data_IF_544753590939
#
_entry.id   IF_544753590939
#
_cell.length_a   1.000
_cell.length_b   1.000
_cell.length_c   1.000
_cell.angle_alpha   90.00
_cell.angle_beta   90.00
_cell.angle_gamma   90.00
#
_symmetry.space_group_name_H-M   'P 1'
#
loop_
_entity.id
_entity.type
_entity.pdbx_description
1 polymer ?
#
# COMPACT_ATOMS: atom_id res chain seq x y z
N UNK A 1 42.97 47.83 -77.60
CA UNK A 1 42.59 47.90 -76.26
C UNK A 1 41.54 46.40 -76.09
N UNK A 2 41.62 45.52 -76.00
CA UNK A 2 40.06 44.43 -75.43
C UNK A 2 40.81 43.77 -74.59
N UNK A 3 40.37 43.92 -73.39
CA UNK A 3 40.31 43.07 -72.36
C UNK A 3 39.36 41.82 -72.61
N UNK A 4 40.20 40.63 -72.26
CA UNK A 4 39.35 39.48 -71.37
C UNK A 4 38.76 39.86 -70.01
N UNK A 5 37.71 39.22 -69.83
CA UNK A 5 37.29 38.90 -68.37
C UNK A 5 37.36 37.37 -68.32
N UNK A 6 37.85 37.16 -67.64
CA UNK A 6 37.63 35.66 -66.92
C UNK A 6 36.24 35.39 -66.25
N UNK A 7 35.58 34.48 -66.50
CA UNK A 7 34.12 34.59 -65.33
C UNK A 7 34.68 33.12 -64.91
N UNK A 8 34.77 32.90 -63.20
CA UNK A 8 34.90 31.88 -62.34
C UNK A 8 33.61 31.36 -61.53
N UNK A 9 33.05 30.65 -62.17
CA UNK A 9 32.15 29.76 -61.56
C UNK A 9 32.44 29.46 -60.36
N UNK A 10 31.79 29.73 -59.19
CA UNK A 10 31.77 29.41 -57.91
C UNK A 10 30.37 28.63 -57.68
N UNK A 11 30.68 26.82 -58.05
CA UNK A 11 29.06 26.09 -57.16
C UNK A 11 29.19 26.14 -55.49
N UNK A 12 28.36 26.57 -55.44
CA UNK A 12 27.57 26.70 -54.21
C UNK A 12 26.91 25.43 -53.64
N UNK A 13 27.72 24.30 -53.11
CA UNK A 13 26.89 22.69 -52.81
C UNK A 13 25.74 22.93 -51.57
N UNK A 14 24.81 23.21 -51.93
CA UNK A 14 23.61 23.71 -51.36
C UNK A 14 23.48 22.38 -50.40
N UNK A 15 23.73 22.05 -49.09
CA UNK A 15 23.53 20.97 -48.66
C UNK A 15 22.17 21.25 -48.09
N UNK A 16 20.68 20.49 -48.52
CA UNK A 16 20.26 20.33 -48.05
C UNK A 16 19.73 19.89 -46.90
N UNK A 17 19.55 20.61 -45.65
CA UNK A 17 19.29 20.38 -44.30
C UNK A 17 18.13 19.74 -44.62
N UNK A 18 17.66 18.22 -44.25
CA UNK A 18 16.81 17.37 -44.38
C UNK A 18 16.20 17.47 -42.63
N UNK A 19 14.84 17.94 -42.59
CA UNK A 19 14.38 17.96 -41.01
C UNK A 19 14.28 16.59 -41.29
N UNK A 20 15.13 16.13 -39.75
CA UNK A 20 15.78 15.14 -39.24
C UNK A 20 13.65 14.61 -38.42
N UNK A 21 13.07 13.88 -39.46
CA UNK A 21 12.01 13.64 -39.17
C UNK A 21 11.96 12.74 -37.50
N UNK A 22 11.36 14.03 -36.73
CA UNK A 22 11.15 13.75 -34.98
C UNK A 22 9.90 12.64 -35.03
N UNK A 23 10.37 11.61 -34.76
CA UNK A 23 9.59 10.66 -34.32
C UNK A 23 8.31 10.67 -33.35
N UNK A 24 7.52 11.22 -33.69
CA UNK A 24 5.78 11.88 -33.34
C UNK A 24 5.46 11.33 -31.75
N UNK A 25 5.51 11.41 -30.50
CA UNK A 25 5.02 10.82 -29.65
C UNK A 25 3.92 10.12 -29.73
N UNK A 26 4.03 8.91 -29.36
CA UNK A 26 2.47 8.02 -29.49
C UNK A 26 1.64 9.07 -28.19
N UNK A 27 0.01 8.94 -28.32
CA UNK A 27 -0.89 9.39 -27.42
C UNK A 27 -1.31 8.77 -26.16
N UNK A 28 -1.52 7.11 -26.31
CA UNK A 28 -1.00 6.33 -25.42
C UNK A 28 -0.17 5.38 -25.86
N UNK A 29 0.09 4.34 -24.86
CA UNK A 29 1.64 2.64 -24.73
C UNK A 29 -0.13 1.45 -24.40
N UNK A 30 -0.14 0.96 -24.74
CA UNK A 30 -0.35 -0.37 -24.84
C UNK A 30 0.42 -1.80 -24.25
N UNK A 31 -0.41 -2.28 -23.24
CA UNK A 31 0.36 -3.53 -22.56
C UNK A 31 -0.45 -4.70 -22.22
N UNK A 32 -0.02 -5.95 -22.46
CA UNK A 32 -0.13 -7.13 -22.26
C UNK A 32 0.05 -7.68 -20.86
N UNK A 33 -0.46 -8.26 -19.89
CA UNK A 33 0.60 -9.32 -18.70
C UNK A 33 -0.70 -10.03 -18.15
N UNK A 34 0.23 -10.67 -17.17
CA UNK A 34 -0.78 -11.52 -16.01
C UNK A 34 -0.09 -10.88 -14.87
N UNK A 35 -0.63 -11.31 -13.42
CA UNK A 35 -0.86 -11.09 -11.95
C UNK A 35 -1.47 -9.68 -11.69
N UNK A 36 -1.43 -8.99 -10.51
CA UNK A 36 -1.70 -7.97 -10.15
C UNK A 36 -1.13 -7.56 -8.77
N UNK A 37 -0.32 -6.74 -8.47
CA UNK A 37 0.57 -6.32 -7.43
C UNK A 37 2.11 -6.29 -7.47
N UNK A 38 2.79 -6.31 -7.16
CA UNK A 38 4.29 -6.53 -7.09
C UNK A 38 5.01 -7.42 -6.79
N UNK A 39 4.70 -8.68 -6.43
CA UNK A 39 4.91 -9.64 -7.35
C UNK A 39 5.93 -10.64 -5.92
N UNK A 40 6.45 -9.36 -4.76
CA UNK A 40 7.24 -9.99 -3.44
C UNK A 40 6.12 -10.47 -2.87
N UNK A 41 6.99 -11.63 -2.25
CA UNK A 41 6.62 -12.27 -1.26
C UNK A 41 5.07 -13.26 -1.53
N UNK A 42 4.26 -13.26 -0.14
CA UNK A 42 3.29 -14.32 -0.58
C UNK A 42 2.31 -13.85 -1.79
N UNK A 43 1.72 -14.46 -2.60
CA UNK A 43 0.80 -14.24 -3.69
C UNK A 43 -0.71 -14.74 -2.82
N UNK A 44 -1.99 -14.37 -2.94
CA UNK A 44 -2.24 -14.41 -2.31
C UNK A 44 -4.04 -15.59 -2.88
N UNK A 45 -4.15 -15.33 -4.09
CA UNK A 45 -4.48 -16.11 -4.87
C UNK A 45 -3.87 -17.50 -4.88
N UNK A 46 -2.45 -17.76 -4.91
CA UNK A 46 -1.58 -18.82 -4.71
C UNK A 46 -1.42 -19.50 -3.36
N UNK A 47 -1.58 -18.51 -2.41
CA UNK A 47 -2.13 -19.23 -0.84
C UNK A 47 -3.22 -19.33 -0.69
N UNK A 48 -4.16 -19.09 -1.57
CA UNK A 48 -5.77 -19.63 -1.50
C UNK A 48 -5.67 -20.77 -2.30
N UNK A 49 -4.85 -20.85 -3.46
CA UNK A 49 -5.05 -22.52 -3.88
C UNK A 49 -4.42 -23.59 -3.13
N UNK A 50 -2.94 -23.35 -2.32
CA UNK A 50 -2.33 -23.72 -1.27
C UNK A 50 -3.29 -24.56 -0.35
N UNK A 51 -4.05 -23.33 -0.11
CA UNK A 51 -4.95 -23.95 1.11
C UNK A 51 -6.14 -25.02 0.80
N UNK A 52 -6.70 -24.42 -0.45
CA UNK A 52 -7.58 -25.44 -0.89
C UNK A 52 -7.17 -26.99 -1.45
N UNK A 53 -5.77 -27.20 -1.59
CA UNK A 53 -4.91 -28.28 -1.61
C UNK A 53 -4.55 -28.82 -0.35
N UNK A 54 -5.29 -28.24 0.43
CA UNK A 54 -4.70 -28.32 2.13
C UNK A 54 -3.49 -28.50 3.10
N UNK A 55 -2.96 -27.67 2.39
CA UNK A 55 -1.73 -26.95 3.06
C UNK A 55 -2.11 -26.04 4.33
N UNK A 56 -1.62 -26.05 5.63
CA UNK A 56 -1.69 -25.44 6.81
C UNK A 56 -0.98 -24.17 6.24
N UNK A 57 -1.11 -23.44 7.29
CA UNK A 57 -0.88 -21.59 7.09
C UNK A 57 0.40 -21.61 7.12
N UNK A 58 1.28 -22.29 8.08
CA UNK A 58 3.07 -22.73 8.05
C UNK A 58 3.51 -23.07 6.90
N UNK A 59 2.83 -23.86 6.46
CA UNK A 59 3.30 -24.83 4.61
C UNK A 59 3.28 -23.91 3.25
N UNK A 60 2.23 -23.32 3.51
CA UNK A 60 2.19 -21.82 2.72
C UNK A 60 3.10 -20.51 3.06
N UNK A 61 2.96 -20.33 4.13
CA UNK A 61 4.24 -19.38 4.80
C UNK A 61 5.75 -19.61 3.88
N UNK A 62 5.87 -20.41 4.54
CA UNK A 62 7.28 -21.57 4.61
C UNK A 62 7.52 -21.77 2.77
N UNK A 63 6.19 -21.57 2.10
CA UNK A 63 6.33 -21.82 0.55
C UNK A 63 6.83 -20.44 -0.44
N UNK A 64 6.45 -19.58 0.44
CA UNK A 64 6.09 -17.91 -0.16
C UNK A 64 7.52 -17.33 0.20
N UNK A 65 7.86 -17.46 1.73
CA UNK A 65 9.22 -16.53 2.70
C UNK A 65 10.28 -17.77 3.22
N UNK A 66 11.69 -17.28 2.68
CA UNK A 66 12.60 -18.49 2.86
C UNK A 66 13.50 -17.90 4.30
N UNK A 67 13.84 -19.17 4.97
CA UNK A 67 15.08 -18.82 5.86
C UNK A 67 14.46 -17.75 7.07
N UNK A 68 13.13 -18.03 7.49
CA UNK A 68 12.27 -17.90 8.02
C UNK A 68 11.96 -18.73 9.06
N UNK A 69 11.40 -18.51 10.73
CA UNK A 69 11.17 -19.03 11.44
C UNK A 69 9.58 -18.75 11.99
N UNK A 70 8.50 -19.58 11.94
CA UNK A 70 7.24 -19.10 12.34
C UNK A 70 7.36 -19.54 14.01
N UNK A 71 7.08 -18.20 14.77
CA UNK A 71 7.39 -19.01 16.22
C UNK A 71 6.41 -18.04 17.09
N UNK A 72 6.38 -18.09 18.62
CA UNK A 72 5.35 -17.18 19.18
C UNK A 72 6.49 -15.82 19.64
N UNK A 73 5.84 -14.48 19.41
CA UNK A 73 6.47 -13.18 19.84
C UNK A 73 5.54 -12.37 20.74
N UNK A 74 5.86 -11.70 21.47
CA UNK A 74 4.75 -10.72 22.77
C UNK A 74 4.89 -9.91 21.11
N UNK A 75 3.32 -9.05 21.54
CA UNK A 75 3.40 -8.45 20.07
C UNK A 75 1.85 -7.21 21.16
N UNK A 76 1.79 -6.93 22.31
CA UNK A 76 1.47 -6.28 22.79
C UNK A 76 1.32 -5.29 22.69
N UNK A 77 2.38 -4.27 21.73
CA UNK A 77 2.16 -2.95 21.60
C UNK A 77 1.27 -2.56 20.85
N UNK A 78 0.86 -1.24 21.61
CA UNK A 78 -0.20 -0.21 20.75
C UNK A 78 0.31 0.32 19.52
N UNK A 79 -0.13 -0.26 18.33
CA UNK A 79 0.34 0.06 17.07
C UNK A 79 -0.37 1.68 16.46
N UNK A 80 0.00 2.51 16.15
CA UNK A 80 -0.67 3.75 15.37
C UNK A 80 -0.73 3.45 14.21
N UNK A 81 -1.76 3.67 13.63
CA UNK A 81 -2.52 3.76 12.27
C UNK A 81 -2.64 5.01 11.68
N UNK A 82 -1.95 5.95 10.55
CA UNK A 82 -2.62 6.50 10.02
C UNK A 82 -3.81 6.61 9.32
N UNK A 83 -4.74 6.78 9.69
CA UNK A 83 -6.52 7.26 8.69
C UNK A 83 -6.65 8.31 8.38
N UNK A 84 -5.89 9.21 8.22
CA UNK A 84 -6.17 10.74 7.47
C UNK A 84 -4.97 11.13 7.57
N UNK A 85 -4.34 11.58 6.43
CA UNK A 85 -3.14 12.30 6.25
C UNK A 85 -3.47 13.53 5.15
N UNK A 86 -2.71 15.14 6.25
CA UNK A 86 -2.72 16.08 5.69
C UNK A 86 -3.73 16.75 5.52
N UNK A 87 -4.61 16.50 6.06
CA UNK A 87 -6.43 16.79 6.26
C UNK A 87 -6.31 18.28 6.76
N UNK A 88 -7.41 19.16 6.19
CA UNK A 88 -8.07 20.51 6.51
C UNK A 88 -8.56 20.51 7.45
N UNK A 89 -9.75 19.57 7.26
CA UNK A 89 -10.30 19.18 8.68
C UNK A 89 -11.50 17.82 8.62
N UNK A 90 -11.86 17.33 9.65
CA UNK A 90 -12.29 16.10 9.05
C UNK A 90 -13.83 16.00 10.46
N UNK A 91 -14.46 15.04 10.16
CA UNK A 91 -15.63 14.97 11.25
C UNK A 91 -15.29 13.42 11.80
N UNK A 92 -16.14 13.38 13.36
CA UNK A 92 -16.70 12.25 13.80
C UNK A 92 -17.87 12.16 14.42
N UNK A 93 -18.84 11.33 14.76
CA UNK A 93 -19.82 11.06 15.15
C UNK A 93 -19.98 9.55 15.53
N UNK A 94 -21.06 9.23 16.47
CA UNK A 94 -21.58 8.29 16.87
C UNK A 94 -23.15 8.04 16.91
N UNK A 95 -23.11 6.48 16.71
CA UNK A 95 -24.82 6.75 16.25
C UNK A 95 -25.73 5.93 17.44
N UNK A 96 -24.86 5.51 18.24
CA UNK A 96 -25.65 4.73 19.34
C UNK A 96 -26.06 6.01 20.61
N UNK A 97 -27.05 5.78 21.34
CA UNK A 97 -27.84 7.17 21.96
C UNK A 97 -27.22 7.26 23.52
N UNK A 98 -26.55 5.74 23.87
CA UNK A 98 -26.02 6.01 24.97
C UNK A 98 -24.41 5.63 25.16
N UNK A 99 -23.80 6.32 24.01
CA UNK A 99 -22.63 6.51 24.00
C UNK A 99 -22.20 7.63 24.35
N UNK A 100 -20.71 8.26 24.45
CA UNK A 100 -20.09 9.42 24.32
C UNK A 100 -18.64 9.30 23.94
N UNK A 101 -18.61 10.51 23.05
CA UNK A 101 -17.09 10.94 22.58
C UNK A 101 -16.30 11.79 23.71
N UNK A 102 -15.39 11.37 24.33
CA UNK A 102 -14.65 12.03 24.88
C UNK A 102 -13.47 12.78 24.54
N UNK A 103 -13.36 14.55 24.60
CA UNK A 103 -12.15 15.08 23.74
C UNK A 103 -11.18 15.23 24.43
N UNK A 104 -9.30 15.33 24.70
CA UNK A 104 -8.83 14.87 25.86
C UNK A 104 -7.63 16.41 25.09
N UNK A 105 -7.12 16.61 25.89
CA UNK A 105 -6.11 17.75 25.10
C UNK A 105 -4.43 16.89 25.76
N UNK A 106 -3.61 16.84 24.16
CA UNK A 106 -2.88 16.33 24.29
C UNK A 106 -2.65 14.66 23.55
N UNK A 107 -1.29 14.39 23.62
CA UNK A 107 -1.36 13.26 23.44
C UNK A 107 -1.37 12.38 24.30
N UNK A 108 -2.35 11.68 24.48
CA UNK A 108 -2.34 10.51 25.45
C UNK A 108 -2.29 8.97 25.37
N UNK A 109 -1.01 8.87 25.85
CA UNK A 109 -1.48 7.55 25.95
C UNK A 109 -2.26 6.38 25.95
N UNK A 110 -2.45 5.23 25.67
CA UNK A 110 -3.49 3.96 25.69
C UNK A 110 -3.45 3.82 27.14
N UNK A 111 -4.69 3.83 27.68
CA UNK A 111 -4.74 3.01 29.58
C UNK A 111 -4.22 3.98 30.38
N UNK A 112 -3.66 5.31 30.06
CA UNK A 112 -3.36 6.32 30.68
C UNK A 112 -4.87 7.06 30.76
N UNK A 113 -4.93 7.59 32.37
CA UNK A 113 -6.43 8.19 32.78
C UNK A 113 -6.03 9.99 32.36
N UNK A 114 -7.19 10.51 31.78
CA UNK A 114 -7.12 12.08 31.37
C UNK A 114 -8.81 12.30 31.54
N UNK A 115 -8.55 13.67 31.85
CA UNK A 115 -10.28 14.31 32.49
C UNK A 115 -10.42 14.42 30.72
N UNK A 116 -11.61 14.44 30.33
CA UNK A 116 -12.07 15.34 28.99
C UNK A 116 -12.24 16.60 29.44
N UNK A 117 -11.64 17.57 28.50
CA UNK A 117 -11.72 18.92 28.18
C UNK A 117 -13.39 19.23 27.58
N UNK A 118 -13.62 18.34 26.63
CA UNK A 118 -14.96 18.31 25.84
C UNK A 118 -15.53 17.05 25.68
N UNK A 119 -17.00 16.81 25.88
CA UNK A 119 -17.74 15.83 25.52
C UNK A 119 -18.79 16.06 24.64
N UNK A 120 -18.68 15.06 23.32
CA UNK A 120 -19.23 15.17 21.90
C UNK A 120 -20.60 14.35 22.37
N UNK A 121 -21.73 14.80 22.70
CA UNK A 121 -23.13 14.01 22.45
C UNK A 121 -23.51 13.33 21.68
N UNK A 122 -24.03 11.62 21.78
CA UNK A 122 -23.92 10.77 20.82
C UNK A 122 -25.54 11.78 19.38
N UNK A 123 -25.03 11.20 18.42
CA UNK A 123 -25.90 11.77 17.13
C UNK A 123 -24.92 13.08 16.58
N UNK A 124 -24.15 13.70 17.63
CA UNK A 124 -23.62 14.69 17.19
C UNK A 124 -22.61 14.52 16.23
N UNK A 125 -23.04 15.18 14.75
CA UNK A 125 -21.54 15.80 14.08
C UNK A 125 -20.75 16.49 14.43
N UNK A 126 -19.37 16.23 14.86
CA UNK A 126 -18.10 16.91 15.47
C UNK A 126 -17.35 17.10 14.38
N UNK A 127 -16.80 18.11 13.95
CA UNK A 127 -15.97 18.66 13.11
C UNK A 127 -14.71 19.56 13.59
N UNK A 128 -13.55 19.27 13.37
CA UNK A 128 -12.19 19.44 13.89
C UNK A 128 -12.03 19.87 12.57
N UNK A 129 -10.37 21.09 12.63
CA UNK A 129 -9.95 21.91 11.92
C UNK A 129 -9.03 22.22 11.97
N UNK A 130 -7.69 22.66 11.35
CA UNK A 130 -6.20 23.56 11.33
C UNK A 130 -6.76 24.75 11.48
N UNK A 131 -6.23 25.18 12.57
CA UNK A 131 -6.16 26.58 12.85
C UNK A 131 -4.57 26.99 12.97
N UNK A 132 -3.48 27.72 12.29
CA UNK A 132 -2.45 27.95 12.63
C UNK A 132 -1.85 25.97 12.96
N UNK A 133 -0.57 25.83 14.15
CA UNK A 133 -0.63 24.90 14.75
C UNK A 133 -1.47 24.62 15.44
N UNK A 134 -2.38 24.42 15.50
CA UNK A 134 -3.64 23.98 16.45
C UNK A 134 -4.87 23.41 15.60
N UNK A 135 -4.95 22.33 16.48
CA UNK A 135 -6.34 21.71 16.03
C UNK A 135 -7.73 22.55 17.13
N UNK A 136 -8.87 22.15 16.07
CA UNK A 136 -9.87 23.41 16.97
C UNK A 136 -10.90 22.65 16.85
N UNK A 137 -11.73 22.37 17.46
CA UNK A 137 -13.45 21.94 17.84
C UNK A 137 -14.34 23.21 18.71
N UNK A 138 -14.96 23.73 17.82
CA UNK A 138 -15.73 25.04 19.16
C UNK A 138 -14.82 25.73 19.49
N UNK A 139 -15.05 25.71 20.39
CA UNK A 139 -14.06 26.90 21.34
C UNK A 139 -12.93 26.04 21.95
N UNK A 140 -12.90 24.86 21.34
CA UNK A 140 -11.21 24.30 21.90
C UNK A 140 -10.04 24.36 20.80
N UNK A 141 -9.01 24.18 21.63
CA UNK A 141 -7.99 24.85 20.01
C UNK A 141 -6.73 24.42 21.44
N UNK A 142 -5.97 23.40 20.56
CA UNK A 142 -4.81 22.64 21.24
C UNK A 142 -3.77 21.66 20.07
N UNK A 143 -2.37 21.96 20.64
CA UNK A 143 -1.77 21.27 19.87
C UNK A 143 -1.65 19.95 19.02
N UNK A 144 -2.62 19.37 20.04
CA UNK A 144 -2.73 17.67 19.98
C UNK A 144 -3.61 17.62 20.15
N UNK A 145 -4.74 16.59 20.09
CA UNK A 145 -5.53 16.19 20.80
C UNK A 145 -6.16 14.40 20.90
N UNK A 146 -6.35 14.00 21.99
CA UNK A 146 -7.01 12.56 22.23
C UNK A 146 -8.46 11.91 22.11
N UNK A 147 -8.98 11.73 21.34
CA UNK A 147 -10.46 11.26 21.10
C UNK A 147 -10.60 9.60 21.21
N UNK A 148 -11.27 9.69 22.66
CA UNK A 148 -11.65 8.40 23.24
C UNK A 148 -13.71 7.95 23.08
N UNK A 149 -13.91 6.90 22.75
CA UNK A 149 -15.24 7.03 22.17
C UNK A 149 -15.56 5.51 23.51
N UNK A 150 -17.00 5.84 24.62
CA UNK A 150 -17.29 5.41 25.79
C UNK A 150 -18.02 3.75 25.53
N UNK A 151 -17.72 2.84 25.85
CA UNK A 151 -18.32 1.38 25.56
C UNK A 151 -17.95 0.59 24.74
N UNK A 152 -17.51 -0.75 24.76
CA UNK A 152 -17.28 -1.90 24.17
C UNK A 152 -18.09 -2.37 22.81
N UNK A 153 -19.56 -1.69 23.14
CA UNK A 153 -19.86 -1.75 21.54
C UNK A 153 -19.93 -0.26 20.84
N UNK A 154 -19.67 0.76 21.91
CA UNK A 154 -19.89 2.14 20.43
C UNK A 154 -19.46 2.03 19.31
N UNK A 155 -19.21 2.50 18.14
CA UNK A 155 -18.72 2.40 16.66
C UNK A 155 -18.75 4.38 16.29
N UNK A 156 -17.47 4.85 16.51
CA UNK A 156 -17.35 5.67 16.06
C UNK A 156 -17.19 5.76 14.35
N UNK A 157 -17.65 6.99 14.07
CA UNK A 157 -17.83 6.80 12.48
C UNK A 157 -16.83 8.28 11.76
N UNK A 158 -15.95 7.64 11.14
CA UNK A 158 -14.83 9.08 11.06
C UNK A 158 -15.14 9.41 9.59
N UNK A 159 -15.24 10.91 9.40
CA UNK A 159 -15.68 11.06 7.83
C UNK A 159 -14.77 12.16 7.50
N UNK A 160 -13.65 11.51 6.76
CA UNK A 160 -12.31 12.46 6.26
C UNK A 160 -12.96 12.40 4.47
N UNK A 161 -12.02 12.60 3.40
CA UNK A 161 -12.68 13.07 2.24
C UNK A 161 -12.77 11.08 1.55
N UNK A 162 -13.62 11.91 0.62
CA UNK A 162 -14.23 10.77 0.16
C UNK A 162 -15.41 9.80 1.34
N UNK A 163 -14.70 8.57 1.51
CA UNK A 163 -15.64 7.82 2.43
C UNK A 163 -15.55 7.37 4.24
N UNK A 164 -16.56 7.65 4.72
CA UNK A 164 -16.92 7.55 5.92
C UNK A 164 -16.20 6.10 6.39
N UNK A 165 -15.62 5.90 7.40
CA UNK A 165 -14.69 4.58 8.10
C UNK A 165 -15.68 4.97 9.34
N UNK A 166 -15.54 3.33 9.81
CA UNK A 166 -16.13 2.85 11.20
C UNK A 166 -14.67 2.26 12.02
N UNK A 167 -14.99 2.89 13.44
CA UNK A 167 -14.41 2.36 14.72
C UNK A 167 -14.40 2.16 15.84
N UNK A 168 -14.20 0.68 16.16
CA UNK A 168 -14.62 0.43 17.31
C UNK A 168 -14.08 -0.06 18.56
N UNK A 169 -12.62 -0.17 17.76
CA UNK A 169 -11.35 -0.09 18.51
C UNK A 169 -10.64 0.66 18.92
N UNK A 170 -9.61 0.90 19.74
CA UNK A 170 -8.29 1.99 20.12
C UNK A 170 -9.05 3.35 20.53
N UNK A 171 -8.13 4.77 20.47
CA UNK A 171 -8.64 5.76 20.84
C UNK A 171 -7.84 6.72 19.51
N UNK A 172 -8.26 7.57 19.15
CA UNK A 172 -7.83 8.65 18.12
C UNK A 172 -7.08 9.91 18.55
N UNK A 173 -5.77 9.70 17.63
CA UNK A 173 -4.90 10.96 18.22
C UNK A 173 -4.98 11.67 17.05
N UNK A 174 -5.43 13.28 16.95
CA UNK A 174 -4.82 14.31 16.20
C UNK A 174 -4.10 15.12 16.52
N UNK A 175 -3.24 15.72 15.41
CA UNK A 175 -2.03 16.23 15.37
C UNK A 175 -1.78 17.71 14.41
N UNK A 176 -1.12 18.33 14.59
CA UNK A 176 -0.61 19.05 13.06
C UNK A 176 0.70 18.86 13.04
N UNK A 177 0.67 18.53 11.65
CA UNK A 177 2.24 17.97 11.09
C UNK A 177 2.29 18.91 9.76
N UNK A 178 3.67 19.82 10.22
CA UNK A 178 3.44 20.11 8.22
C UNK A 178 2.88 21.32 8.02
N UNK A 179 1.31 21.71 8.45
CA UNK A 179 0.39 22.53 8.31
C UNK A 179 -1.00 22.05 8.08
N UNK A 180 -0.47 20.74 8.23
CA UNK A 180 -2.44 19.56 8.00
C UNK A 180 -1.99 19.13 9.13
N UNK A 181 -3.50 18.60 9.50
CA UNK A 181 -3.82 17.54 10.36
C UNK A 181 -3.34 15.91 9.96
N UNK A 182 -2.43 15.51 10.89
CA UNK A 182 -2.46 14.11 10.55
C UNK A 182 -3.53 13.71 11.70
N UNK A 183 -4.34 12.43 11.34
CA UNK A 183 -5.17 11.61 12.31
C UNK A 183 -4.48 10.14 12.24
N UNK A 184 -4.79 9.49 13.45
CA UNK A 184 -4.39 8.10 13.90
C UNK A 184 -5.42 7.59 14.44
N UNK A 185 -5.40 6.48 14.05
CA UNK A 185 -5.60 5.30 15.64
C UNK A 185 -4.43 4.40 15.90
N UNK A 186 -5.10 4.70 17.22
CA UNK A 186 -3.94 3.93 18.33
C UNK A 186 -4.52 2.96 19.08
N UNK A 187 -4.65 1.44 18.40
CA UNK A 187 -5.13 0.13 18.88
C UNK A 187 -4.26 -1.13 19.21
N UNK A 188 -4.59 -1.81 19.98
CA UNK A 188 -3.86 -3.41 20.14
C UNK A 188 -3.06 -3.94 18.80
N UNK A 189 -2.17 -4.27 19.02
CA UNK A 189 -1.22 -5.00 17.48
C UNK A 189 -2.20 -6.29 17.91
N UNK A 190 -2.01 -7.14 19.11
CA UNK A 190 -2.37 -8.07 19.17
C UNK A 190 -3.59 -8.71 18.33
N UNK A 191 -4.54 -7.53 18.37
CA UNK A 191 -6.07 -8.39 18.34
C UNK A 191 -6.36 -7.23 16.98
N UNK A 192 -6.78 -6.02 17.90
CA UNK A 192 -8.03 -4.89 17.40
C UNK A 192 -7.43 -3.94 15.69
N UNK A 193 -6.29 -4.54 15.75
CA UNK A 193 -5.22 -3.91 14.23
C UNK A 193 -5.61 -4.98 13.71
N UNK A 194 -5.58 -6.40 13.90
CA UNK A 194 -5.41 -7.40 12.76
C UNK A 194 -6.94 -6.95 12.56
N UNK A 195 -7.83 -7.22 13.50
CA UNK A 195 -9.33 -7.13 13.03
C UNK A 195 -9.96 -6.55 12.02
N UNK A 196 -9.21 -5.24 11.73
CA UNK A 196 -9.38 -4.55 10.93
C UNK A 196 -8.72 -4.49 9.36
N UNK A 197 -7.60 -5.16 9.44
CA UNK A 197 -7.00 -5.71 8.42
C UNK A 197 -7.78 -6.30 7.24
N UNK A 198 -8.00 -5.25 5.77
CA UNK A 198 -8.63 -6.06 4.35
C UNK A 198 -8.08 -6.57 3.77
N UNK A 199 -7.40 -7.41 3.23
CA UNK A 199 -6.25 -7.52 2.17
C UNK A 199 -7.07 -8.85 1.18
N UNK A 200 -7.68 -9.85 2.21
CA UNK A 200 -8.28 -10.89 1.45
C UNK A 200 -9.88 -11.10 2.33
N UNK A 201 -10.69 -12.06 1.21
CA UNK A 201 -12.31 -12.14 1.49
C UNK A 201 -12.12 -13.20 2.55
N UNK A 202 -12.98 -12.50 3.96
CA UNK A 202 -13.01 -13.71 4.99
C UNK A 202 -13.65 -14.52 4.76
N UNK A 203 -14.07 -14.77 3.33
CA UNK A 203 -14.83 -16.38 3.03
C UNK A 203 -14.13 -16.86 2.76
N UNK A 204 -12.44 -17.09 2.59
CA UNK A 204 -11.13 -18.11 1.85
C UNK A 204 -11.22 -18.93 3.07
N UNK A 205 -10.52 -20.17 2.51
CA UNK A 205 -10.53 -20.92 3.71
C UNK A 205 -9.39 -20.96 4.83
N UNK A 206 -9.77 -21.42 5.95
CA UNK A 206 -9.22 -20.87 7.26
C UNK A 206 -7.62 -20.76 7.14
N UNK A 207 -7.09 -21.66 6.56
CA UNK A 207 -5.54 -21.95 6.72
C UNK A 207 -4.49 -20.76 5.88
N UNK A 208 -5.45 -20.19 4.71
CA UNK A 208 -4.76 -19.18 3.86
C UNK A 208 -5.05 -17.84 4.60
N UNK A 209 -6.47 -17.38 5.54
CA UNK A 209 -7.03 -16.59 6.38
C UNK A 209 -5.65 -16.36 7.70
N UNK A 210 -5.13 -17.79 8.16
CA UNK A 210 -4.41 -17.56 9.10
C UNK A 210 -2.64 -16.97 8.47
N UNK A 211 -2.43 -17.48 7.65
CA UNK A 211 -1.04 -17.35 6.96
C UNK A 211 -1.41 -15.80 6.46
N UNK A 212 -2.21 -15.15 5.97
CA UNK A 212 -2.14 -13.84 5.94
C UNK A 212 -2.37 -13.06 7.15
N UNK A 213 -2.90 -12.97 8.48
CA UNK A 213 -2.53 -12.40 9.60
C UNK A 213 -1.32 -12.65 10.15
N UNK A 214 -0.55 -14.01 10.08
CA UNK A 214 1.09 -13.92 10.43
C UNK A 214 1.78 -13.37 9.71
N UNK A 215 1.08 -13.14 8.11
CA UNK A 215 1.94 -12.04 7.31
C UNK A 215 1.67 -10.57 7.99
N UNK A 216 0.32 -10.46 8.18
CA UNK A 216 0.33 -9.05 8.13
C UNK A 216 0.56 -8.67 9.71
N UNK A 217 0.55 -9.18 10.47
CA UNK A 217 1.30 -9.24 12.22
C UNK A 217 2.72 -8.95 11.99
N UNK A 218 3.51 -9.81 11.51
CA UNK A 218 4.98 -9.77 11.19
C UNK A 218 5.46 -8.38 10.13
N UNK A 219 4.68 -8.32 9.53
CA UNK A 219 4.41 -7.03 8.80
C UNK A 219 4.46 -5.35 9.83
N UNK A 220 3.46 -5.79 10.17
CA UNK A 220 3.40 -4.19 11.43
C UNK A 220 4.44 -4.50 12.30
N UNK A 221 4.60 -5.23 13.30
CA UNK A 221 5.80 -5.40 13.97
C UNK A 221 7.07 -5.43 13.64
N UNK A 222 7.46 -5.49 12.56
CA UNK A 222 8.74 -5.17 11.56
C UNK A 222 8.90 -3.55 11.05
N UNK A 223 7.40 -2.70 11.48
CA UNK A 223 7.54 -1.34 11.49
C UNK A 223 7.19 -0.99 12.68
N UNK A 224 7.38 -1.52 14.01
CA UNK A 224 7.16 -0.87 15.08
C UNK A 224 8.52 0.00 15.89
N UNK A 225 9.06 0.95 14.95
CA UNK A 225 9.91 1.52 15.53
C UNK A 225 9.13 2.64 16.02
N UNK A 226 10.15 3.84 16.29
CA UNK A 226 9.53 5.02 16.65
C UNK A 226 8.43 5.57 15.16
N UNK A 227 7.25 6.23 16.26
CA UNK A 227 6.33 6.74 15.30
C UNK A 227 7.31 8.27 14.05
N UNK A 228 6.77 7.92 13.16
CA UNK A 228 7.39 8.70 11.57
C UNK A 228 6.63 9.90 11.77
N UNK A 229 7.84 11.05 11.90
CA UNK A 229 6.91 12.29 12.22
C UNK A 229 6.70 13.29 11.44
N UNK A 230 6.38 12.32 9.87
CA UNK A 230 5.61 12.85 9.10
C UNK A 230 3.87 12.22 8.47
N UNK A 231 3.94 11.67 9.49
CA UNK A 231 2.30 11.03 9.49
C UNK A 231 2.10 10.91 11.18
N UNK A 232 2.70 11.08 12.04
CA UNK A 232 2.38 10.73 13.48
C UNK A 232 2.05 9.23 13.61
N UNK A 233 2.64 8.17 12.71
CA UNK A 233 2.04 6.93 12.78
C UNK A 233 3.18 5.96 12.52
N UNK A 234 2.97 4.59 13.12
CA UNK A 234 3.93 3.43 12.57
C UNK A 234 3.46 2.82 11.11
N UNK A 235 2.06 3.01 10.86
CA UNK A 235 2.08 2.57 9.22
C UNK A 235 0.66 3.15 8.90
N UNK A 236 0.00 3.54 7.85
CA UNK A 236 -0.75 4.12 6.84
C UNK A 236 -1.90 2.74 6.55
N UNK A 237 -3.06 3.27 6.86
CA UNK A 237 -4.23 2.56 6.47
C UNK A 237 -4.34 1.90 5.06
N UNK A 238 -3.81 2.18 4.51
CA UNK A 238 -3.97 2.05 2.57
C UNK A 238 -2.68 1.77 2.09
N UNK A 239 -2.89 1.25 1.10
CA UNK A 239 -1.58 0.13 0.02
C UNK A 239 0.05 0.84 0.30
N UNK A 240 0.42 2.22 0.83
CA UNK A 240 1.45 2.19 1.37
C UNK A 240 1.92 1.22 2.32
N UNK A 241 1.39 0.90 3.16
CA UNK A 241 1.65 -0.38 4.30
C UNK A 241 0.57 -1.13 4.29
N UNK A 242 -1.03 -1.51 4.69
CA UNK A 242 -1.33 -1.79 4.71
C UNK A 242 -3.34 -1.94 5.07
N UNK A 243 -3.89 -2.18 3.84
CA UNK A 243 -5.08 -1.89 3.89
C UNK A 243 -5.81 -2.28 4.91
N UNK A 244 -6.17 -1.11 5.89
CA UNK A 244 -6.31 -1.00 7.36
C UNK A 244 -7.90 -0.23 7.06
N UNK A 245 -9.21 -1.04 7.88
CA UNK A 245 -10.69 -0.48 7.39
C UNK A 245 -11.29 -0.57 8.51
N UNK A 246 -10.89 -0.75 9.72
CA UNK A 246 -11.69 -0.59 10.61
C UNK A 246 -12.32 -1.62 11.19
N UNK A 247 -13.52 -1.21 11.24
CA UNK A 247 -14.65 -2.38 12.01
C UNK A 247 -15.43 -2.79 10.90
N UNK A 248 -15.21 -2.09 9.42
CA UNK A 248 -15.94 -3.03 8.33
C UNK A 248 -15.52 -4.18 7.85
N UNK A 249 -14.24 -5.05 8.86
CA UNK A 249 -13.73 -5.83 8.35
C UNK A 249 -14.70 -6.81 9.08
N UNK A 250 -14.34 -6.66 10.26
CA UNK A 250 -15.54 -7.25 11.52
C UNK A 250 -16.92 -7.49 11.28
N UNK A 251 -17.12 -6.29 10.72
CA UNK A 251 -18.71 -6.21 11.08
C UNK A 251 -19.15 -6.82 9.34
N UNK A 252 -18.17 -7.67 8.08
CA UNK A 252 -18.81 -8.39 7.11
C UNK A 252 -19.80 -9.06 7.24
N UNK A 253 -20.92 -9.04 6.62
CA UNK A 253 -22.49 -10.38 7.47
C UNK A 253 -21.76 -11.16 6.61
N UNK A 254 -22.24 -12.44 7.96
CA UNK A 254 -22.05 -13.81 7.88
C UNK A 254 -20.60 -14.07 7.73
N UNK A 255 -19.43 -13.49 7.24
CA UNK A 255 -18.43 -14.20 6.88
C UNK A 255 -16.96 -13.00 7.84
N UNK A 256 -17.27 -11.99 8.39
CA UNK A 256 -16.34 -11.65 9.12
C UNK A 256 -15.87 -11.99 10.04
N UNK A 257 -16.86 -13.07 10.90
CA UNK A 257 -16.59 -13.65 12.08
C UNK A 257 -15.02 -15.04 11.22
N UNK A 258 -15.34 -15.32 10.24
CA UNK A 258 -13.96 -15.95 10.02
C UNK A 258 -13.00 -15.38 10.21
N UNK A 259 -12.60 -13.87 9.38
CA UNK A 259 -11.49 -13.30 10.08
C UNK A 259 -10.93 -13.40 11.23
N UNK A 260 -11.74 -12.89 12.52
CA UNK A 260 -11.80 -12.40 13.61
C UNK A 260 -10.94 -13.84 14.38
N UNK A 261 -11.57 -14.97 14.14
CA UNK A 261 -11.43 -16.27 14.20
C UNK A 261 -10.37 -16.55 13.65
N UNK A 262 -9.49 -16.14 11.99
CA UNK A 262 -8.40 -16.07 12.33
C UNK A 262 -7.21 -15.67 13.35
N UNK A 263 -7.28 -14.70 12.85
CA UNK A 263 -6.98 -13.51 14.13
C UNK A 263 -6.32 -14.52 15.62
N UNK A 264 -7.45 -14.75 15.96
CA UNK A 264 -7.59 -15.42 17.26
C UNK A 264 -6.70 -16.79 17.81
N UNK A 265 -6.94 -17.51 16.45
CA UNK A 265 -5.97 -19.02 16.45
C UNK A 265 -4.59 -18.73 16.34
N UNK A 266 -4.28 -17.60 15.69
CA UNK A 266 -2.71 -17.56 15.39
C UNK A 266 -2.29 -16.67 16.74
N UNK A 267 -3.24 -16.31 18.33
CA UNK A 267 -2.77 -15.99 19.43
C UNK A 267 -2.58 -17.22 20.15
N UNK A 268 -1.04 -17.43 20.73
CA UNK A 268 -0.71 -18.49 21.59
C UNK A 268 -0.86 -18.23 23.00
N UNK A 269 -0.88 -16.98 23.55
CA UNK A 269 -1.70 -16.91 24.61
C UNK A 269 -2.16 -15.42 24.52
N UNK A 270 -2.67 -14.66 25.87
CA UNK A 270 -2.87 -12.94 26.12
C UNK A 270 -1.97 -12.19 25.66
N UNK A 271 -0.37 -12.53 25.28
CA UNK A 271 0.14 -11.85 25.14
C UNK A 271 1.68 -12.53 23.86
N UNK A 272 1.46 -13.22 23.37
CA UNK A 272 2.43 -13.60 22.20
C UNK A 272 0.89 -14.18 21.02
N UNK A 273 1.98 -14.26 19.93
CA UNK A 273 1.26 -14.52 18.23
C UNK A 273 2.15 -14.97 17.99
N UNK A 274 1.86 -15.70 16.74
CA UNK A 274 2.68 -16.58 15.66
C UNK A 274 3.20 -15.11 14.74
N UNK A 275 4.36 -15.32 14.61
CA UNK A 275 4.78 -13.76 13.83
C UNK A 275 6.40 -14.97 12.84
N UNK A 276 6.94 -14.56 11.71
CA UNK A 276 7.44 -14.66 11.11
C UNK A 276 8.71 -14.01 11.45
N UNK A 277 10.02 -14.89 11.68
CA UNK A 277 10.94 -14.46 12.12
C UNK A 277 12.39 -14.13 10.98
N UNK A 278 13.63 -13.54 10.68
CA UNK A 278 14.16 -13.96 10.13
C UNK A 278 15.69 -13.45 11.01
N UNK A 279 16.55 -13.85 11.46
CA UNK A 279 17.35 -13.83 12.57
C UNK A 279 17.07 -13.51 13.83
N UNK A 280 16.02 -13.82 14.41
CA UNK A 280 14.99 -13.71 15.21
C UNK A 280 14.47 -12.26 15.32
N UNK A 281 14.17 -11.56 14.11
CA UNK A 281 13.74 -10.42 13.88
C UNK A 281 12.36 -10.08 13.35
N UNK A 282 11.15 -9.30 13.60
CA UNK A 282 10.14 -9.65 12.18
C UNK A 282 10.30 -9.15 10.81
N UNK A 283 10.09 -9.82 10.15
CA UNK A 283 10.44 -9.79 8.93
C UNK A 283 9.36 -8.57 8.18
N UNK A 284 9.98 -7.85 7.02
CA UNK A 284 8.64 -7.05 6.62
C UNK A 284 8.21 -7.56 5.67
N UNK A 285 7.00 -8.60 5.73
CA UNK A 285 6.28 -9.98 5.56
C UNK A 285 5.44 -9.14 4.80
N UNK A 286 5.77 -8.73 2.85
CA UNK A 286 4.97 -8.58 1.75
C UNK A 286 4.25 -9.15 1.03
N UNK A 287 3.15 -9.26 0.95
CA UNK A 287 2.43 -9.76 -0.26
C UNK A 287 1.44 -8.96 -1.38
N UNK A 288 1.04 -9.77 -1.74
CA UNK A 288 0.29 -9.04 -3.31
C UNK A 288 -1.14 -10.25 -3.48
N UNK A 289 -2.05 -9.73 -4.45
CA UNK A 289 -2.65 -10.40 -4.95
C UNK A 289 -2.33 -11.80 -5.63
N UNK A 290 -1.91 -11.74 -7.20
CA UNK A 290 -1.68 -12.02 -7.63
C UNK A 290 -0.39 -12.37 -8.28
N UNK A 291 0.42 -13.35 -8.95
CA UNK A 291 1.75 -13.34 -9.86
C UNK A 291 1.26 -13.21 -11.11
N UNK A 292 2.28 -13.58 -12.10
CA UNK A 292 2.38 -13.69 -13.46
C UNK A 292 2.67 -15.38 -13.77
N UNK A 293 2.67 -16.17 -12.66
CA UNK A 293 3.33 -17.15 -12.34
C UNK A 293 4.41 -17.76 -11.80
N UNK A 294 5.07 -16.85 -11.00
CA UNK A 294 6.17 -16.97 -10.47
C UNK A 294 6.05 -15.43 -9.25
N UNK A 295 7.11 -15.27 -8.46
CA UNK A 295 7.11 -14.48 -7.32
C UNK A 295 8.03 -13.75 -7.62
N UNK A 296 8.80 -13.07 -7.38
CA UNK A 296 9.51 -11.44 -7.75
C UNK A 296 10.52 -11.40 -5.94
N UNK A 297 11.75 -11.37 -6.36
CA UNK A 297 12.89 -10.61 -5.10
C UNK A 297 12.49 -9.26 -4.76
N UNK A 298 12.52 -8.83 -3.99
CA UNK A 298 13.00 -7.28 -3.60
C UNK A 298 14.35 -6.94 -4.02
N UNK A 299 15.09 -7.46 -4.42
CA UNK A 299 16.27 -6.64 -5.33
C UNK A 299 16.05 -6.04 -6.46
N UNK A 300 14.73 -7.52 -7.37
CA UNK A 300 14.35 -6.94 -8.80
C UNK A 300 13.52 -5.62 -8.59
N UNK A 301 12.56 -6.51 -7.60
CA UNK A 301 11.44 -5.41 -7.51
C UNK A 301 12.11 -4.03 -7.02
N UNK A 302 12.84 -3.49 -6.14
CA UNK A 302 12.89 -2.67 -5.54
C UNK A 302 14.50 -2.11 -4.90
N UNK A 303 15.11 -2.61 -5.39
CA UNK A 303 16.85 -2.61 -5.44
C UNK A 303 17.65 -3.19 -4.44
N UNK A 304 16.72 -4.13 -3.16
CA UNK A 304 17.06 -4.01 -2.07
C UNK A 304 17.15 -5.71 -1.48
N UNK A 305 18.04 -6.20 -1.60
CA UNK A 305 17.80 -7.75 -1.50
C UNK A 305 17.39 -8.36 -0.13
N UNK A 306 16.44 -9.21 0.62
CA UNK A 306 16.60 -9.87 1.59
C UNK A 306 16.34 -11.46 1.38
N UNK A 307 16.84 -11.88 2.25
CA UNK A 307 17.08 -13.79 2.64
C UNK A 307 15.93 -14.20 2.32
N UNK A 308 14.53 -13.70 2.70
CA UNK A 308 13.46 -14.37 3.19
C UNK A 308 12.55 -14.12 1.88
N UNK A 309 12.41 -13.01 1.37
CA UNK A 309 11.80 -12.67 -0.62
C UNK A 309 12.35 -13.51 -1.55
N UNK A 310 12.51 -14.93 -2.23
CA UNK A 310 13.02 -15.31 -3.11
C UNK A 310 11.74 -15.50 -4.24
N UNK A 311 12.27 -15.91 -5.09
CA UNK A 311 11.29 -16.16 -6.53
C UNK A 311 10.97 -17.73 -6.08
N UNK A 312 9.77 -17.83 -6.15
CA UNK A 312 9.24 -19.34 -6.01
C UNK A 312 7.79 -19.23 -7.33
N UNK A 313 7.42 -20.64 -7.83
CA UNK A 313 6.64 -20.80 -8.59
C UNK A 313 5.41 -20.55 -8.30
N UNK A 314 4.05 -20.22 -8.99
CA UNK A 314 3.07 -19.63 -8.56
C UNK A 314 1.74 -19.84 -9.17
N UNK A 315 1.65 -20.69 -10.07
CA UNK A 315 0.59 -21.43 -10.96
C UNK A 315 -0.33 -20.49 -11.36
N UNK A 316 -1.21 -20.67 -9.94
CA UNK A 316 -2.28 -20.50 -9.66
C UNK A 316 -2.68 -19.14 -10.11
N UNK A 317 -1.79 -17.87 -10.09
CA UNK A 317 -1.55 -16.75 -11.09
C UNK A 317 -1.88 -17.04 -12.08
N UNK A 318 -1.36 -17.48 -12.86
CA UNK A 318 -1.90 -17.76 -14.44
C UNK A 318 -2.64 -18.46 -14.60
N UNK A 319 -3.47 -19.15 -13.87
CA UNK A 319 -5.54 -20.18 -13.95
C UNK A 319 -6.40 -19.26 -14.10
N UNK A 320 -6.60 -19.04 -15.11
CA UNK A 320 -7.81 -17.89 -15.51
C UNK A 320 -8.84 -18.66 -14.46
N UNK A 321 -9.22 -19.64 -14.11
CA UNK A 321 -10.45 -19.91 -12.77
C UNK A 321 -10.09 -19.68 -11.44
N UNK A 322 -8.90 -19.50 -11.34
CA UNK A 322 -8.24 -19.09 -9.84
C UNK A 322 -8.49 -17.90 -9.64
N UNK A 323 -7.44 -17.20 -10.68
CA UNK A 323 -7.34 -15.78 -11.50
C UNK A 323 -8.19 -15.51 -12.21
N UNK A 324 -9.69 -15.03 -12.44
CA UNK A 324 -9.86 -14.88 -13.79
C UNK A 324 -10.00 -13.30 -14.42
N UNK A 325 -9.73 -12.18 -13.36
CA UNK A 325 -9.56 -10.65 -13.86
C UNK A 325 -7.77 -10.18 -14.44
N UNK A 326 -7.30 -11.43 -13.74
CA UNK A 326 -5.69 -11.18 -13.47
C UNK A 326 -5.06 -12.68 -14.49
N UNK A 327 -5.25 -13.17 -14.62
CA UNK A 327 -4.68 -14.59 -15.55
C UNK A 327 -3.76 -14.31 -16.52
N UNK A 328 -4.88 -13.21 -17.17
CA UNK A 328 -4.26 -12.28 -18.28
C UNK A 328 -5.07 -10.91 -18.20
N UNK A 329 -4.36 -9.67 -18.49
CA UNK A 329 -5.14 -8.75 -19.03
C UNK A 329 -5.00 -7.99 -19.69
N UNK A 330 -5.01 -6.52 -20.66
CA UNK A 330 -4.92 -5.93 -21.52
C UNK A 330 -5.19 -4.20 -20.43
N UNK A 331 -4.22 -3.42 -20.73
CA UNK A 331 -4.12 -2.19 -20.02
C UNK A 331 -3.94 -1.39 -21.25
N UNK A 332 -3.81 0.18 -20.77
CA UNK A 332 -3.25 1.44 -21.78
C UNK A 332 -2.75 2.35 -20.65
N UNK A 333 -1.61 3.12 -21.14
CA UNK A 333 -1.70 4.46 -19.77
C UNK A 333 -1.60 5.72 -21.13
N UNK A 334 -1.46 6.61 -20.74
CA UNK A 334 -1.59 7.88 -21.69
C UNK A 334 -0.11 8.49 -21.99
N UNK A 335 0.30 9.26 -22.89
CA UNK A 335 1.42 9.55 -23.17
C UNK A 335 1.93 10.31 -21.88
N UNK A 336 1.41 11.19 -20.98
CA UNK A 336 1.05 12.06 -20.16
C UNK A 336 1.54 11.09 -18.73
N UNK A 337 1.06 10.39 -18.57
CA UNK A 337 1.20 9.63 -17.29
C UNK A 337 2.19 8.54 -17.10
N UNK A 338 3.34 8.62 -18.69
CA UNK A 338 4.06 7.44 -18.96
C UNK A 338 5.63 8.72 -18.87
N UNK A 339 5.70 9.79 -19.58
CA UNK A 339 6.52 10.53 -19.47
C UNK A 339 6.71 10.98 -17.74
N UNK A 340 5.94 11.50 -17.22
CA UNK A 340 5.56 11.34 -15.96
C UNK A 340 6.05 10.22 -15.02
N UNK A 341 6.23 9.60 -15.09
CA UNK A 341 6.74 8.03 -14.68
C UNK A 341 8.19 8.37 -14.53
N UNK A 342 8.65 8.39 -16.00
CA UNK A 342 10.19 8.54 -16.28
C UNK A 342 10.49 9.79 -15.68
N UNK A 343 9.88 10.74 -15.60
CA UNK A 343 10.20 12.28 -15.20
C UNK A 343 10.94 13.05 -16.60
N UNK A 344 10.56 12.74 -18.05
CA UNK A 344 10.54 12.98 -19.16
C UNK A 344 9.77 13.61 -19.96
N UNK A 345 9.95 14.64 -20.45
CA UNK A 345 8.92 15.65 -21.33
C UNK A 345 7.48 14.89 -22.02
N UNK A 346 8.09 14.02 -23.26
CA UNK A 346 7.79 12.89 -23.40
C UNK A 346 8.30 11.55 -23.72
N UNK A 347 7.35 10.42 -24.33
CA UNK A 347 7.98 9.16 -24.46
C UNK A 347 7.81 8.91 -25.83
N UNK A 348 8.74 8.59 -27.11
CA UNK A 348 8.41 8.17 -28.03
C UNK A 348 8.53 6.46 -28.33
N UNK A 349 9.31 5.84 -27.38
CA UNK A 349 10.24 4.52 -27.66
C UNK A 349 9.93 4.20 -25.95
N UNK A 350 9.32 2.84 -25.46
CA UNK A 350 9.69 2.24 -24.87
C UNK A 350 9.83 0.78 -25.11
N UNK A 351 11.43 0.06 -24.12
CA UNK A 351 11.97 -0.57 -24.01
C UNK A 351 12.23 -1.80 -23.22
N UNK A 352 11.57 -2.85 -23.43
CA UNK A 352 11.72 -3.70 -22.06
C UNK A 352 13.63 -4.40 -21.71
N UNK A 353 14.15 -3.76 -20.98
CA UNK A 353 15.87 -4.26 -21.35
C UNK A 353 15.94 -5.28 -20.29
N UNK A 354 15.23 -5.77 -19.37
CA UNK A 354 15.25 -7.27 -19.01
C UNK A 354 14.14 -7.62 -18.17
N UNK A 355 14.69 -8.57 -18.15
CA UNK A 355 13.64 -10.23 -17.09
C UNK A 355 14.21 -10.68 -15.93
N UNK A 356 13.36 -10.62 -14.92
CA UNK A 356 13.78 -11.91 -14.17
C UNK A 356 13.45 -13.19 -14.22
N UNK A 357 13.91 -14.37 -13.52
CA UNK A 357 13.41 -15.35 -14.01
C UNK A 357 12.19 -16.14 -13.59
N UNK A 358 11.54 -15.04 -12.94
CA UNK A 358 10.03 -15.27 -13.34
C UNK A 358 9.22 -14.30 -13.99
N UNK A 359 10.15 -13.71 -15.10
CA UNK A 359 9.23 -12.81 -15.93
C UNK A 359 8.51 -11.89 -15.58
N UNK A 360 9.03 -11.12 -14.61
CA UNK A 360 8.61 -9.60 -14.85
C UNK A 360 9.85 -8.97 -15.29
N UNK A 361 9.17 -7.93 -15.84
CA UNK A 361 10.42 -6.77 -15.86
C UNK A 361 10.82 -6.47 -14.84
N UNK A 362 12.56 -6.59 -15.19
CA UNK A 362 13.46 -6.05 -13.92
C UNK A 362 13.36 -4.62 -14.70
N UNK A 363 13.98 -3.92 -15.77
CA UNK A 363 14.28 -2.92 -15.79
C UNK A 363 13.81 -2.52 -17.79
N UNK A 364 13.14 -1.52 -17.63
CA UNK A 364 12.59 -0.71 -18.76
C UNK A 364 12.93 0.59 -19.40
N UNK A 365 13.22 0.71 -20.36
CA UNK A 365 13.80 2.25 -20.96
C UNK A 365 13.05 3.01 -21.71
N UNK A 366 12.60 4.27 -20.97
CA UNK A 366 12.20 4.76 -22.00
C UNK A 366 13.10 6.49 -22.52
N UNK A 367 12.65 6.64 -23.90
CA UNK A 367 13.24 7.28 -24.78
C UNK A 367 12.72 9.09 -25.13
N UNK A 368 12.70 9.89 -24.88
CA UNK A 368 12.20 10.94 -25.50
C UNK A 368 12.37 11.89 -26.62
N UNK A 369 11.55 12.78 -27.04
CA UNK A 369 11.39 12.85 -28.69
C UNK A 369 13.08 14.05 -28.87
N UNK A 370 13.43 14.51 -27.50
CA UNK A 370 14.56 15.07 -27.75
C UNK A 370 15.95 14.19 -27.69
N UNK A 371 16.09 12.84 -27.66
CA UNK A 371 16.85 12.06 -27.44
C UNK A 371 16.89 11.64 -25.97
N UNK A 372 16.66 12.44 -25.19
CA UNK A 372 16.94 11.57 -23.31
C UNK A 372 16.37 10.49 -23.09
N UNK A 373 17.38 9.48 -22.42
CA UNK A 373 16.77 8.43 -21.63
C UNK A 373 16.72 8.67 -20.75
N UNK A 374 15.93 7.18 -20.09
CA UNK A 374 15.58 7.19 -18.17
C UNK A 374 15.58 5.83 -18.15
N UNK A 375 16.45 4.80 -17.32
CA UNK A 375 15.59 3.89 -16.63
C UNK A 375 14.71 4.13 -15.77
N UNK A 376 13.91 2.55 -16.01
CA UNK A 376 13.41 2.63 -14.50
C UNK A 376 13.32 1.09 -14.33
N UNK A 377 12.94 0.73 -13.15
CA UNK A 377 12.84 -0.76 -12.41
C UNK A 377 11.19 -1.04 -12.93
N UNK A 378 10.92 -2.28 -13.58
CA UNK A 378 9.61 -2.40 -13.58
C UNK A 378 8.46 -2.84 -12.88
N UNK A 379 8.70 -2.42 -11.52
CA UNK A 379 7.38 -2.52 -10.59
C UNK A 379 7.23 -0.95 -10.44
N UNK A 380 8.69 0.13 -10.48
CA UNK A 380 8.45 1.58 -10.28
C UNK A 380 7.57 1.94 -11.35
N UNK A 381 7.80 1.56 -12.82
CA UNK A 381 7.50 2.02 -14.06
C UNK A 381 5.85 1.78 -13.77
N UNK A 382 5.68 0.29 -13.52
CA UNK A 382 4.20 -0.29 -13.11
C UNK A 382 3.46 0.47 -12.11
N UNK A 383 3.71 1.29 -10.89
CA UNK A 383 3.40 1.32 -10.28
C UNK A 383 2.97 3.05 -10.89
N UNK A 384 4.22 3.91 -11.49
CA UNK A 384 3.68 5.17 -11.77
C UNK A 384 3.02 5.53 -13.32
N UNK A 385 3.20 4.11 -13.95
CA UNK A 385 2.40 3.84 -15.34
C UNK A 385 0.66 3.28 -14.95
N UNK A 386 0.75 2.91 -13.19
CA UNK A 386 -0.40 3.20 -12.96
C UNK A 386 -0.84 1.50 -14.15
N UNK A 387 -0.42 0.61 -14.29
CA UNK A 387 -0.72 -1.17 -15.00
C UNK A 387 -0.90 -1.81 -13.59
N UNK A 388 -1.34 -3.06 -14.07
CA UNK A 388 -1.71 -3.95 -13.07
C UNK A 388 -0.29 -4.41 -12.15
N UNK A 389 0.60 -5.07 -12.82
CA UNK A 389 1.79 -6.05 -12.72
C UNK A 389 2.91 -5.63 -13.45
N UNK A 390 4.40 -6.21 -12.68
CA UNK A 390 5.55 -6.06 -13.67
C UNK A 390 5.55 -7.24 -14.31
N UNK A 391 4.62 -8.08 -14.88
CA UNK A 391 4.24 -9.03 -15.23
C UNK A 391 3.71 -8.90 -16.74
N UNK A 392 4.63 -7.81 -17.67
CA UNK A 392 4.04 -6.74 -18.78
C UNK A 392 4.80 -7.13 -19.80
N UNK A 393 4.00 -7.26 -21.39
CA UNK A 393 4.55 -7.02 -22.53
C UNK A 393 3.82 -5.79 -23.35
N UNK A 394 5.20 -5.21 -23.99
CA UNK A 394 4.46 -4.24 -24.94
C UNK A 394 3.67 -4.16 -26.50
N UNK A 395 2.80 -3.74 -26.28
CA UNK A 395 1.51 -4.73 -27.20
C UNK A 395 1.66 -3.38 -28.51
#
# INVERSE_FOLDING_TARGET
MKKFLSSVLISFLLLAQFPSAQAEAPASFAFTGSGYGHGVGMSQIGAKARAVAGESATAILNYYYKDVVIAPVVDTQTIRVNIGSALKNFSISTAQVNSKIEVLAGDIPAGVTALPIMTIAPQTKATFAIEGKNVVIGSVKAKSLTIRWGSPSTILTFYGPGASVRYKYGQIQVKVVSGALEVTNSLSLHDEYLWGISEISSAWPSAVLEAQVIAARSYALAKMGGIKGSCDCHVYSHIGDQNFVGYSKEAEAKIGKFWKAAVLRTNVDTSTSLVMLNKGKPIQAYFFSSSGGATQTTLDAWGQATAYTQSVADPAGLDPKLNPRFAQWKASATQELVAKAFLLPDIVTLEIITRNSAGAVTYIKGTSSNGSTKLLRGDTFRSRAKIPSPYFNLA
#
